data_IF_373540755894
#
_entry.id   IF_373540755894
#
_cell.length_a   1.000
_cell.length_b   1.000
_cell.length_c   1.000
_cell.angle_alpha   90.00
_cell.angle_beta   90.00
_cell.angle_gamma   90.00
#
_symmetry.space_group_name_H-M   'P 1'
#
loop_
_entity.id
_entity.type
_entity.pdbx_description
1 polymer ?
#
# COMPACT_ATOMS: atom_id res chain seq x y z
N UNK A 1 -27.54 4.93 49.62
CA UNK A 1 -26.38 5.56 49.75
C UNK A 1 -25.11 4.45 49.80
N UNK A 2 -24.75 3.87 50.53
CA UNK A 2 -23.30 3.27 50.32
C UNK A 2 -23.51 1.69 49.19
N UNK A 3 -24.07 1.51 48.88
CA UNK A 3 -25.19 0.27 48.23
C UNK A 3 -24.48 1.04 46.89
N UNK A 4 -25.03 1.84 46.48
CA UNK A 4 -25.19 2.38 45.45
C UNK A 4 -23.80 3.45 45.23
N UNK A 5 -23.02 3.73 45.81
CA UNK A 5 -21.01 3.53 46.05
C UNK A 5 -20.71 2.65 45.59
N UNK A 6 -20.37 1.49 46.01
CA UNK A 6 -19.97 0.52 46.07
C UNK A 6 -20.27 -0.49 44.81
N UNK A 7 -21.72 0.02 43.84
CA UNK A 7 -21.91 -0.12 42.67
C UNK A 7 -21.49 0.15 41.60
N UNK A 8 -21.06 1.91 41.99
CA UNK A 8 -20.40 2.71 40.95
C UNK A 8 -18.84 2.05 40.78
N UNK A 9 -17.95 1.69 41.87
CA UNK A 9 -17.29 1.45 42.17
C UNK A 9 -16.45 0.60 42.29
N UNK A 10 -17.60 -0.50 41.81
CA UNK A 10 -17.43 -2.12 40.76
C UNK A 10 -17.58 -2.10 39.54
N UNK A 11 -18.37 -1.11 38.80
CA UNK A 11 -18.97 -0.63 37.59
C UNK A 11 -17.05 0.05 36.86
N UNK A 12 -16.52 1.06 37.76
CA UNK A 12 -15.55 1.47 37.31
C UNK A 12 -14.33 0.48 37.04
N UNK A 13 -14.26 -0.23 38.17
CA UNK A 13 -13.35 -1.16 38.14
C UNK A 13 -13.29 -2.12 36.51
N UNK A 14 -14.24 -2.33 36.18
CA UNK A 14 -14.56 -3.41 34.83
C UNK A 14 -13.79 -2.08 33.72
N UNK A 15 -14.21 -1.29 33.76
CA UNK A 15 -13.42 -0.69 32.82
C UNK A 15 -12.12 -0.25 32.57
N UNK A 16 -11.79 -0.30 33.99
CA UNK A 16 -10.33 0.21 33.77
C UNK A 16 -9.50 -1.14 33.29
N UNK A 17 -9.96 -2.39 33.35
CA UNK A 17 -8.72 -3.10 32.43
C UNK A 17 -9.43 -4.25 31.36
N UNK A 18 -10.27 -2.83 30.49
CA UNK A 18 -10.38 -3.37 29.51
C UNK A 18 -9.13 -2.68 28.23
N UNK A 19 -8.01 -3.72 28.48
CA UNK A 19 -6.77 -3.61 27.74
C UNK A 19 -7.18 -4.47 26.19
N UNK A 20 -7.24 -3.99 25.36
CA UNK A 20 -6.97 -4.88 23.88
C UNK A 20 -5.80 -5.36 23.96
N UNK A 21 -5.56 -6.26 23.93
CA UNK A 21 -4.63 -7.27 23.58
C UNK A 21 -4.07 -6.75 21.73
N UNK A 22 -3.23 -6.13 22.38
CA UNK A 22 -2.76 -6.01 20.71
C UNK A 22 -2.26 -7.11 20.25
N UNK A 23 -2.61 -7.60 18.69
CA UNK A 23 -2.38 -9.19 18.44
C UNK A 23 -2.15 -8.62 16.87
N UNK A 24 -0.75 -8.95 16.35
CA UNK A 24 -1.06 -9.81 15.10
C UNK A 24 -1.55 -10.41 14.74
N UNK A 25 -2.72 -10.40 13.78
CA UNK A 25 -3.58 -11.21 13.09
C UNK A 25 -3.11 -11.81 11.84
N UNK A 26 -2.20 -11.02 11.18
CA UNK A 26 -1.77 -11.65 9.96
C UNK A 26 -1.01 -10.41 9.49
N UNK A 27 0.35 -10.95 8.64
CA UNK A 27 1.66 -10.15 8.17
C UNK A 27 1.31 -10.80 6.40
N UNK A 28 1.17 -9.12 5.93
CA UNK A 28 1.14 -9.26 4.58
C UNK A 28 2.89 -9.24 3.70
N UNK A 29 2.66 -10.28 3.05
CA UNK A 29 4.60 -10.45 2.10
C UNK A 29 4.03 -10.06 0.90
N UNK A 30 4.82 -8.91 0.54
CA UNK A 30 4.57 -8.99 -1.02
C UNK A 30 6.26 -9.71 -2.19
N UNK A 31 5.82 -10.70 -2.50
CA UNK A 31 6.96 -11.19 -2.90
C UNK A 31 7.18 -10.91 -4.37
N UNK A 32 8.43 -10.42 -4.52
CA UNK A 32 8.53 -9.29 -5.90
C UNK A 32 8.62 -10.11 -6.87
N UNK A 33 8.89 -11.17 -7.06
CA UNK A 33 8.63 -12.43 -8.24
C UNK A 33 10.49 -12.15 -8.70
N UNK A 34 10.08 -12.86 -9.83
CA UNK A 34 11.67 -12.91 -11.13
C UNK A 34 11.58 -11.87 -13.01
N UNK A 35 11.59 -11.63 -13.02
CA UNK A 35 11.65 -11.37 -15.08
C UNK A 35 12.99 -11.07 -14.89
N UNK A 36 13.41 -12.27 -16.40
CA UNK A 36 14.33 -12.32 -17.27
C UNK A 36 14.63 -11.69 -18.09
N UNK A 37 14.96 -10.21 -17.95
CA UNK A 37 15.35 -9.46 -19.48
C UNK A 37 15.62 -10.03 -20.41
N UNK A 38 16.72 -10.84 -20.67
CA UNK A 38 17.23 -11.78 -21.36
C UNK A 38 16.54 -12.71 -22.17
N UNK A 39 15.38 -13.13 -21.92
CA UNK A 39 14.62 -14.12 -22.73
C UNK A 39 13.54 -13.73 -22.73
N UNK A 40 12.97 -12.14 -22.16
CA UNK A 40 11.81 -11.62 -22.21
C UNK A 40 10.88 -12.52 -21.33
N UNK A 41 10.86 -13.03 -20.51
CA UNK A 41 10.48 -14.27 -19.39
C UNK A 41 9.75 -13.55 -18.14
N UNK A 42 8.41 -13.76 -17.24
CA UNK A 42 8.32 -13.62 -16.24
C UNK A 42 8.92 -15.45 -15.42
N UNK A 43 10.13 -15.74 -14.69
CA UNK A 43 10.33 -16.97 -14.31
C UNK A 43 9.51 -17.00 -12.95
N UNK A 44 9.63 -16.15 -11.82
CA UNK A 44 8.99 -16.33 -10.78
C UNK A 44 7.83 -15.40 -10.47
N UNK A 45 6.27 -15.43 -10.49
CA UNK A 45 5.68 -14.57 -10.53
C UNK A 45 5.35 -13.50 -9.36
N UNK A 46 5.03 -11.99 -9.14
CA UNK A 46 4.79 -11.28 -8.12
C UNK A 46 3.65 -12.00 -7.34
N UNK A 47 3.59 -12.46 -6.03
CA UNK A 47 2.89 -12.44 -5.13
C UNK A 47 2.41 -12.22 -4.29
N UNK A 48 1.28 -12.05 -3.53
CA UNK A 48 1.03 -11.50 -2.16
C UNK A 48 0.68 -12.83 -1.42
N UNK A 49 1.56 -12.76 -0.52
CA UNK A 49 1.35 -13.84 0.72
C UNK A 49 0.80 -12.90 2.22
N UNK A 50 0.05 -14.13 2.96
CA UNK A 50 -0.01 -13.63 4.38
C UNK A 50 0.47 -14.86 5.39
N UNK A 51 1.01 -14.25 6.40
CA UNK A 51 1.99 -14.87 7.59
C UNK A 51 0.80 -14.83 8.53
N UNK A 52 0.46 -16.06 9.31
CA UNK A 52 -0.34 -15.97 10.59
C UNK A 52 0.70 -16.56 11.29
N UNK A 53 1.25 -14.95 12.51
CA UNK A 53 1.76 -15.80 13.63
C UNK A 53 1.42 -16.56 14.89
N UNK A 54 0.07 -16.58 14.63
CA UNK A 54 -0.83 -17.37 15.65
C UNK A 54 -0.79 -18.65 15.55
N UNK A 55 -0.47 -19.26 14.06
CA UNK A 55 -0.54 -20.88 13.97
C UNK A 55 0.89 -21.56 12.86
N UNK A 56 1.62 -20.17 12.68
CA UNK A 56 3.00 -20.50 12.33
C UNK A 56 2.97 -20.43 10.55
N UNK A 57 1.65 -20.15 9.84
CA UNK A 57 1.40 -20.31 8.26
C UNK A 57 1.51 -19.39 7.91
N UNK A 58 2.21 -19.77 6.47
CA UNK A 58 2.18 -19.06 5.11
C UNK A 58 1.17 -19.45 4.29
N UNK A 59 0.35 -18.65 3.53
CA UNK A 59 -0.34 -18.63 2.32
C UNK A 59 0.11 -17.73 1.08
N UNK A 60 -0.08 -17.99 0.16
CA UNK A 60 -0.60 -17.43 -1.29
C UNK A 60 -1.83 -17.25 -1.40
N UNK A 61 -2.21 -15.74 -1.05
CA UNK A 61 -3.48 -14.87 -1.27
C UNK A 61 -3.71 -14.51 -2.55
N UNK A 62 -2.80 -14.06 -3.27
CA UNK A 62 -2.70 -13.58 -4.70
C UNK A 62 -1.69 -13.99 -5.28
N UNK A 63 -1.68 -14.08 -6.83
CA UNK A 63 -0.80 -13.70 -7.71
C UNK A 63 -1.04 -12.78 -9.02
N UNK A 64 -0.22 -11.70 -9.01
CA UNK A 64 -0.28 -10.63 -10.13
C UNK A 64 0.44 -10.67 -10.86
N UNK A 65 -0.67 -11.45 -12.18
CA UNK A 65 -0.21 -11.53 -13.36
C UNK A 65 -0.22 -10.45 -14.47
N UNK A 66 1.13 -10.51 -15.29
CA UNK A 66 2.17 -10.10 -15.94
C UNK A 66 2.46 -8.62 -15.19
N UNK A 67 2.95 -8.75 -14.27
CA UNK A 67 3.70 -7.83 -12.91
C UNK A 67 5.28 -8.90 -13.43
N UNK A 68 6.20 -7.80 -13.67
CA UNK A 68 7.40 -8.04 -13.97
C UNK A 68 7.74 -8.00 -12.73
N UNK A 69 7.35 -7.31 -11.97
CA UNK A 69 8.33 -7.22 -10.26
C UNK A 69 7.31 -6.17 -9.60
N UNK A 70 7.61 -6.29 -7.97
CA UNK A 70 6.93 -5.75 -7.25
C UNK A 70 7.51 -4.93 -6.67
N UNK A 71 6.84 -3.62 -6.19
CA UNK A 71 8.16 -2.25 -5.44
C UNK A 71 7.26 -1.96 -3.85
N UNK A 72 5.90 -1.79 -3.53
CA UNK A 72 5.74 -2.02 -2.70
C UNK A 72 4.42 -2.28 -2.25
N UNK A 73 3.92 -2.53 -1.08
CA UNK A 73 2.98 -2.71 -0.24
C UNK A 73 2.84 -1.82 0.72
N UNK A 74 1.10 -1.24 1.09
CA UNK A 74 0.78 -0.70 1.81
C UNK A 74 -0.74 -0.68 2.54
N UNK A 75 -0.69 -1.30 4.11
CA UNK A 75 -2.04 -1.80 4.78
C UNK A 75 -2.60 0.01 5.00
N UNK A 76 -3.70 -0.13 4.93
CA UNK A 76 -4.52 1.30 5.65
C UNK A 76 -6.41 1.10 5.40
N UNK A 77 -6.16 0.96 6.45
CA UNK A 77 -7.94 0.51 7.09
C UNK A 77 -8.41 -0.87 6.61
N UNK A 78 -9.46 -1.08 5.74
CA UNK A 78 -10.15 -2.35 5.57
C UNK A 78 -9.25 -2.75 4.68
N UNK A 79 -8.33 -1.86 3.90
CA UNK A 79 -7.57 -2.35 2.53
C UNK A 79 -6.21 -2.81 3.04
N UNK A 80 -5.38 -3.22 1.75
CA UNK A 80 -3.83 -3.20 1.23
C UNK A 80 -3.33 -2.85 0.06
N UNK A 81 -2.96 -1.96 -0.64
CA UNK A 81 -2.65 -1.27 -1.60
C UNK A 81 -1.13 -2.02 -2.25
N UNK A 82 -1.04 -2.17 -3.43
CA UNK A 82 0.45 -3.23 -4.20
C UNK A 82 1.02 -2.50 -5.28
N UNK A 83 1.94 -1.80 -5.29
CA UNK A 83 2.95 -1.01 -6.45
C UNK A 83 3.11 -2.41 -7.73
N UNK A 84 2.74 -2.87 -8.45
CA UNK A 84 3.49 -4.15 -9.02
C UNK A 84 3.49 -3.62 -10.72
N UNK A 85 4.70 -3.70 -11.09
CA UNK A 85 5.01 -3.23 -12.49
C UNK A 85 4.76 -1.64 -12.64
N UNK A 86 3.92 -1.77 -13.57
CA UNK A 86 2.87 -0.66 -13.54
C UNK A 86 1.24 -0.29 -13.32
N UNK A 87 1.04 -1.25 -12.38
CA UNK A 87 -0.12 -1.37 -11.82
C UNK A 87 -0.07 -0.77 -10.02
N UNK A 88 -1.31 0.03 -9.74
CA UNK A 88 -1.60 0.04 -8.50
C UNK A 88 -2.91 -0.80 -8.53
N UNK A 89 -2.71 -1.69 -7.24
CA UNK A 89 -3.96 -2.44 -6.85
C UNK A 89 -4.20 -2.32 -5.81
N UNK A 90 -5.35 -2.23 -5.64
CA UNK A 90 -6.46 -2.38 -3.90
C UNK A 90 -6.82 -3.50 -3.85
N UNK A 91 -6.65 -4.02 -2.41
CA UNK A 91 -7.53 -5.55 -2.28
C UNK A 91 -7.98 -5.51 -1.32
N UNK A 92 -9.13 -5.77 -0.52
CA UNK A 92 -9.95 -6.27 0.92
C UNK A 92 -9.23 -6.95 1.74
N UNK A 93 -8.58 -6.22 2.94
CA UNK A 93 -7.83 -7.30 3.76
C UNK A 93 -8.20 -8.66 4.21
N UNK A 94 -9.48 -8.97 4.13
CA UNK A 94 -10.58 -10.00 4.97
C UNK A 94 -10.46 -11.29 3.99
N UNK A 95 -10.64 -10.84 2.55
CA UNK A 95 -11.42 -11.78 1.73
C UNK A 95 -10.61 -11.90 0.37
N UNK A 96 -9.08 -10.79 0.74
CA UNK A 96 -7.97 -10.75 -0.46
C UNK A 96 -8.87 -10.42 -2.36
N UNK A 97 -9.71 -9.96 -2.15
CA UNK A 97 -9.97 -9.51 -3.28
C UNK A 97 -9.71 -8.51 -3.76
N UNK A 98 -9.08 -8.07 -5.40
CA UNK A 98 -9.53 -6.91 -5.64
C UNK A 98 -10.30 -6.06 -5.94
N UNK A 99 -10.12 -5.04 -5.44
CA UNK A 99 -11.35 -3.88 -5.11
C UNK A 99 -11.30 -2.82 -6.61
N UNK A 100 -10.12 -2.79 -6.15
CA UNK A 100 -9.91 -1.06 -7.75
C UNK A 100 -8.46 -2.00 -8.27
N UNK A 101 -8.32 -1.55 -9.42
CA UNK A 101 -7.08 -1.27 -10.07
C UNK A 101 -6.71 -0.16 -11.34
N UNK A 102 -5.77 0.47 -11.03
CA UNK A 102 -5.15 1.36 -11.87
C UNK A 102 -3.61 1.19 -12.79
N UNK A 103 -3.54 1.24 -14.08
CA UNK A 103 -2.37 1.64 -14.65
C UNK A 103 -1.72 2.92 -14.33
N UNK A 104 0.08 3.08 -13.93
CA UNK A 104 0.48 3.64 -13.80
C UNK A 104 1.80 3.72 -13.83
N UNK A 105 2.36 3.87 -15.14
CA UNK A 105 3.77 4.16 -15.40
C UNK A 105 4.60 4.27 -14.87
N UNK A 106 5.84 3.18 -14.30
CA UNK A 106 6.83 3.25 -13.27
C UNK A 106 6.52 3.70 -11.97
N UNK A 107 5.25 3.40 -11.11
CA UNK A 107 4.83 3.48 -10.01
C UNK A 107 6.12 2.54 -9.26
N UNK A 108 6.15 3.31 -7.87
CA UNK A 108 7.36 2.53 -7.54
C UNK A 108 6.96 2.65 -5.73
N UNK A 109 6.56 3.83 -4.99
CA UNK A 109 6.22 3.58 -3.24
C UNK A 109 4.22 4.37 -3.59
N UNK A 110 4.06 3.64 -2.50
CA UNK A 110 2.60 4.22 -2.26
C UNK A 110 2.62 4.45 -0.64
N UNK A 111 1.67 6.10 -1.03
CA UNK A 111 1.44 6.65 0.62
C UNK A 111 0.20 7.07 0.90
N UNK A 112 -0.66 6.57 1.50
CA UNK A 112 -1.77 7.19 2.22
C UNK A 112 -1.77 8.14 2.87
N UNK A 113 -2.83 9.39 2.91
CA UNK A 113 -2.76 10.23 3.27
C UNK A 113 -4.10 11.21 3.14
N UNK A 114 -4.96 11.67 4.02
CA UNK A 114 -5.87 12.50 3.63
C UNK A 114 -6.62 12.20 2.42
N UNK A 115 -6.84 10.69 2.76
CA UNK A 115 -8.58 10.06 1.75
C UNK A 115 -7.77 9.92 0.59
N UNK A 116 -6.41 10.17 0.09
CA UNK A 116 -5.65 10.15 -1.29
C UNK A 116 -4.12 9.40 -0.75
N UNK A 117 -4.34 8.40 -2.49
CA UNK A 117 -3.12 7.68 -2.45
C UNK A 117 -2.14 8.33 -3.16
N UNK A 118 -1.22 8.19 -2.52
CA UNK A 118 0.33 8.92 -3.45
C UNK A 118 1.15 7.91 -4.25
N UNK A 119 1.53 8.21 -4.95
CA UNK A 119 2.18 7.18 -5.81
C UNK A 119 3.39 8.05 -6.45
N UNK A 120 4.93 7.29 -6.09
CA UNK A 120 6.47 7.82 -6.85
C UNK A 120 6.01 7.27 -8.32
N UNK A 121 6.85 7.79 -8.51
CA UNK A 121 6.86 7.10 -10.19
C UNK A 121 8.82 7.34 -10.77
N UNK A 122 8.65 6.53 -11.03
CA UNK A 122 10.62 6.32 -11.54
C UNK A 122 10.54 5.03 -12.74
N UNK A 123 11.16 5.00 -13.51
CA UNK A 123 12.01 3.66 -14.39
C UNK A 123 13.03 4.10 -15.28
N UNK A 124 13.32 3.06 -16.05
CA UNK A 124 14.71 2.98 -17.34
C UNK A 124 13.96 2.47 -18.12
N UNK A 125 14.30 2.70 -19.28
CA UNK A 125 14.84 1.59 -20.55
C UNK A 125 15.54 0.65 -20.48
N UNK A 126 14.59 -0.32 -20.82
CA UNK A 126 15.44 -1.61 -20.76
C UNK A 126 16.93 -1.85 -22.28
N UNK A 127 16.86 -0.80 -22.89
CA UNK A 127 17.58 -0.93 -23.86
C UNK A 127 19.62 -0.17 -24.18
N UNK A 128 18.46 1.14 -23.14
CA UNK A 128 19.75 2.16 -22.69
C UNK A 128 20.15 2.38 -21.62
N UNK A 129 19.45 1.69 -20.70
CA UNK A 129 19.46 1.82 -19.37
C UNK A 129 19.29 3.54 -18.51
N UNK A 130 18.68 3.98 -19.70
CA UNK A 130 18.72 5.28 -19.19
C UNK A 130 17.29 5.87 -18.38
N UNK A 131 17.00 6.80 -17.84
CA UNK A 131 16.10 6.99 -16.96
C UNK A 131 14.81 7.58 -17.78
N UNK A 132 13.64 6.71 -17.67
CA UNK A 132 11.99 7.06 -18.34
C UNK A 132 11.84 8.70 -17.48
N UNK A 133 11.60 9.41 -18.57
CA UNK A 133 11.69 10.92 -17.97
C UNK A 133 9.64 10.73 -17.94
N UNK A 134 9.59 11.73 -17.21
CA UNK A 134 7.65 11.58 -16.44
C UNK A 134 7.54 13.19 -16.40
N UNK A 135 6.60 13.36 -17.16
CA UNK A 135 5.63 14.67 -16.77
C UNK A 135 5.80 15.29 -15.43
N UNK A 136 5.56 14.36 -14.23
CA UNK A 136 5.44 14.46 -13.26
C UNK A 136 5.93 12.73 -12.15
N UNK A 137 6.66 13.20 -11.28
CA UNK A 137 7.17 11.76 -10.70
C UNK A 137 6.41 11.32 -9.36
N UNK A 138 5.20 12.07 -8.98
CA UNK A 138 4.49 12.20 -7.93
C UNK A 138 2.75 11.84 -8.74
N UNK A 139 2.18 11.08 -8.53
CA UNK A 139 1.20 11.57 -8.92
C UNK A 139 -0.14 11.02 -7.68
N UNK A 140 -1.20 11.29 -7.70
CA UNK A 140 -2.35 11.48 -6.57
C UNK A 140 -3.98 11.06 -6.73
N UNK A 141 -4.01 9.91 -6.66
CA UNK A 141 -5.35 9.22 -6.82
C UNK A 141 -6.55 9.24 -5.41
N UNK A 142 -7.45 8.81 -6.07
CA UNK A 142 -8.85 8.99 -5.07
C UNK A 142 -8.51 7.69 -3.69
N UNK A 143 -8.91 7.38 -2.57
CA UNK A 143 -8.68 6.19 -1.95
C UNK A 143 -10.10 5.57 -2.38
N UNK A 144 -10.96 5.83 -2.61
CA UNK A 144 -12.24 5.46 -3.17
C UNK A 144 -11.95 4.31 -4.19
N UNK A 145 -11.57 4.40 -5.03
CA UNK A 145 -11.63 3.99 -6.30
C UNK A 145 -10.38 3.66 -7.30
N UNK A 146 -9.40 4.20 -6.71
CA UNK A 146 -7.97 4.67 -7.23
C UNK A 146 -8.23 5.41 -8.76
N UNK A 147 -8.99 6.58 -8.58
CA UNK A 147 -9.19 7.45 -10.24
C UNK A 147 -8.36 8.22 -9.73
N UNK A 148 -7.71 8.78 -11.03
CA UNK A 148 -6.45 10.06 -11.13
C UNK A 148 -7.43 11.09 -10.23
N UNK A 149 -6.62 11.99 -10.13
CA UNK A 149 -6.62 13.05 -9.34
C UNK A 149 -5.82 14.16 -9.72
N UNK A 150 -4.61 13.78 -9.73
CA UNK A 150 -3.80 15.01 -10.02
C UNK A 150 -2.33 14.51 -10.25
N UNK A 151 -1.30 15.36 -10.62
CA UNK A 151 -0.20 15.09 -11.14
C UNK A 151 0.41 16.25 -9.84
N UNK A 152 2.17 16.01 -8.66
CA UNK A 152 2.25 17.00 -8.52
C UNK A 152 3.35 17.34 -9.37
N UNK A 153 3.88 18.36 -9.72
CA UNK A 153 4.72 18.34 -10.53
C UNK A 153 5.41 19.29 -9.18
N UNK A 154 7.09 19.24 -8.96
CA UNK A 154 8.19 19.67 -8.38
C UNK A 154 7.66 21.15 -8.33
N UNK A 155 7.18 21.88 -7.55
CA UNK A 155 7.04 23.36 -7.34
C UNK A 155 8.14 23.32 -6.27
N UNK A 156 9.50 23.44 -6.64
CA UNK A 156 10.40 24.18 -6.22
C UNK A 156 10.11 25.44 -6.23
N UNK A 157 9.21 26.20 -5.84
CA UNK A 157 9.16 27.93 -5.15
C UNK A 157 8.50 27.35 -3.81
N UNK A 158 9.01 27.19 -2.88
CA UNK A 158 8.47 28.12 -1.80
C UNK A 158 9.60 28.81 -1.22
N UNK A 159 9.00 30.14 -1.21
CA UNK A 159 9.61 31.10 -0.75
C UNK A 159 10.63 32.20 -1.44
N UNK A 160 10.24 33.31 -2.15
CA UNK A 160 10.88 34.89 -2.74
C UNK A 160 11.45 34.60 -3.68
N UNK A 161 10.57 35.12 -4.54
CA UNK A 161 11.28 35.96 -5.87
C UNK A 161 10.37 37.68 -5.46
N UNK A 162 10.86 38.96 -5.24
CA UNK A 162 10.35 40.01 -5.83
C UNK A 162 10.19 40.21 -7.02
N UNK A 163 9.27 40.99 -7.00
CA UNK A 163 8.69 41.77 -8.33
C UNK A 163 10.20 42.57 -8.07
N UNK A 164 10.84 42.92 -9.71
CA UNK A 164 11.94 43.73 -10.24
C UNK A 164 10.80 43.68 -11.96
#
# INVERSE_FOLDING_TARGET
MKKVISILCLMLFVFVNAKSNEYVHQIFVLNEGYFDYSTNQIVEPVTIGVYTPSDDSYSVVDTIENARFASDLVVYGDFFYVAADNKLLKYDINNYNLVASQNIDGIRNIKIHNEKVFVSRGDYDNTTFMPIQFASYLQVYSLSDLSFLSNLIQLLVLNGQHKI
#
